data_IF_225927299615
#
_entry.id   IF_225927299615
#
_cell.length_a   1.000
_cell.length_b   1.000
_cell.length_c   1.000
_cell.angle_alpha   90.00
_cell.angle_beta   90.00
_cell.angle_gamma   90.00
#
_symmetry.space_group_name_H-M   'P 1'
#
loop_
_entity.id
_entity.type
_entity.pdbx_description
1 polymer ?
#
# COMPACT_ATOMS: atom_id res chain seq x y z
N UNK A 1 28.44 -13.69 -21.34
CA UNK A 1 26.82 -13.27 -20.57
C UNK A 1 27.01 -12.61 -19.61
N UNK A 2 27.30 -11.85 -19.23
CA UNK A 2 26.76 -10.69 -17.63
C UNK A 2 25.83 -9.72 -17.77
N UNK A 3 24.60 -10.23 -18.09
CA UNK A 3 23.25 -9.14 -17.54
C UNK A 3 23.01 -9.47 -16.24
N UNK A 4 24.55 -9.02 -15.47
CA UNK A 4 23.73 -8.91 -13.65
C UNK A 4 22.44 -7.95 -14.09
N UNK A 5 21.07 -8.37 -14.25
CA UNK A 5 19.88 -7.99 -13.49
C UNK A 5 19.66 -7.63 -12.46
N UNK A 6 20.24 -6.82 -11.63
CA UNK A 6 19.63 -6.54 -10.34
C UNK A 6 18.48 -5.92 -10.68
N UNK A 7 17.42 -7.18 -10.59
CA UNK A 7 16.72 -6.54 -10.07
C UNK A 7 16.27 -5.96 -8.78
N UNK A 8 16.39 -4.27 -8.43
CA UNK A 8 15.86 -4.03 -7.59
C UNK A 8 14.32 -4.01 -7.77
N UNK A 9 14.50 -4.88 -6.84
CA UNK A 9 12.58 -4.94 -5.74
C UNK A 9 13.14 -3.97 -5.22
N UNK A 10 12.36 -2.61 -5.57
CA UNK A 10 12.29 -0.68 -4.89
C UNK A 10 11.41 -1.90 -3.97
N UNK A 11 11.71 -1.89 -2.87
CA UNK A 11 10.79 -1.97 -1.46
C UNK A 11 9.74 -1.34 -1.40
N UNK A 12 8.61 -1.75 -1.78
CA UNK A 12 6.92 -1.66 -1.90
C UNK A 12 6.50 -1.21 0.06
N UNK A 13 7.66 -1.92 0.75
CA UNK A 13 7.16 -1.70 1.92
C UNK A 13 7.79 -0.34 2.68
N UNK A 14 7.95 0.50 1.76
CA UNK A 14 8.66 1.83 1.78
C UNK A 14 7.15 2.40 1.39
N UNK A 15 6.08 2.17 0.86
CA UNK A 15 4.55 2.93 0.55
C UNK A 15 3.76 2.58 1.59
N UNK A 16 4.01 1.83 2.52
CA UNK A 16 3.14 1.13 3.55
C UNK A 16 3.83 2.40 4.95
N UNK A 17 4.85 2.09 5.03
CA UNK A 17 5.64 3.10 6.24
C UNK A 17 5.67 4.48 5.95
N UNK A 18 5.29 5.17 4.73
CA UNK A 18 4.71 6.35 3.96
C UNK A 18 3.30 6.78 4.44
N UNK A 19 2.13 5.95 4.16
CA UNK A 19 0.94 6.39 4.42
C UNK A 19 0.58 6.36 5.78
N UNK A 20 0.75 5.25 6.53
CA UNK A 20 0.69 5.75 8.33
C UNK A 20 1.84 6.55 8.27
N UNK A 21 3.00 7.35 8.32
CA UNK A 21 3.50 8.66 8.26
C UNK A 21 3.28 10.02 7.91
N UNK A 22 1.66 9.45 6.78
CA UNK A 22 1.18 10.44 6.31
C UNK A 22 -0.03 10.72 7.19
N UNK A 23 -0.82 9.63 7.80
CA UNK A 23 -1.87 10.03 8.73
C UNK A 23 -1.30 9.97 10.29
N UNK A 24 0.05 9.91 10.70
CA UNK A 24 0.33 10.14 11.65
C UNK A 24 0.85 12.02 11.96
N UNK A 25 1.18 12.59 10.51
CA UNK A 25 1.86 13.81 10.58
C UNK A 25 0.17 14.27 10.64
N UNK A 26 -0.81 13.97 9.96
CA UNK A 26 -1.89 14.74 10.03
C UNK A 26 -2.63 14.93 11.28
N UNK A 27 -2.78 13.68 11.89
CA UNK A 27 -3.25 13.47 13.54
C UNK A 27 -1.97 14.64 14.64
N UNK A 28 -1.05 14.49 14.40
CA UNK A 28 -0.06 15.71 14.95
C UNK A 28 -0.60 17.05 14.86
N UNK A 29 -0.79 17.23 13.29
CA UNK A 29 -1.08 18.99 12.96
C UNK A 29 -2.69 19.14 13.41
N UNK A 30 -3.21 18.42 13.83
CA UNK A 30 -4.60 18.48 14.09
C UNK A 30 -4.83 18.29 15.63
N UNK A 31 -3.94 17.49 16.23
CA UNK A 31 -4.00 17.52 17.93
C UNK A 31 -3.35 19.02 18.28
N UNK A 32 -2.44 19.51 17.80
CA UNK A 32 -1.40 20.62 17.70
C UNK A 32 -2.50 21.95 17.61
N UNK A 33 -3.55 21.79 17.05
CA UNK A 33 -4.94 23.02 16.82
C UNK A 33 -5.56 22.76 17.63
N UNK A 34 -5.97 21.54 18.14
CA UNK A 34 -6.40 21.68 19.16
C UNK A 34 -6.06 21.88 20.70
N UNK A 35 -4.45 21.96 20.61
CA UNK A 35 -4.32 22.18 22.01
C UNK A 35 -4.12 23.98 21.97
N UNK A 36 -4.33 24.69 20.78
CA UNK A 36 -4.00 25.88 20.06
C UNK A 36 -5.44 26.59 20.58
N UNK A 37 -6.81 26.00 20.54
CA UNK A 37 -8.20 26.12 20.46
C UNK A 37 -8.52 25.81 22.11
N UNK A 38 -8.44 24.96 23.12
CA UNK A 38 -7.95 24.62 24.22
C UNK A 38 -7.79 25.53 24.99
N UNK A 39 -6.51 26.20 24.52
CA UNK A 39 -5.32 27.37 25.11
C UNK A 39 -6.40 28.67 25.30
N UNK A 40 -7.09 28.87 23.38
CA UNK A 40 -8.13 30.57 23.79
C UNK A 40 -9.54 29.99 24.51
N UNK A 41 -10.11 28.75 24.23
CA UNK A 41 -11.56 28.64 24.43
C UNK A 41 -12.38 27.94 25.37
N UNK A 42 -11.33 27.19 25.94
CA UNK A 42 -11.34 25.93 26.97
C UNK A 42 -11.67 24.86 26.12
N UNK A 43 -11.09 23.52 26.97
CA UNK A 43 -11.48 22.08 26.09
C UNK A 43 -13.31 22.08 25.98
N UNK A 44 -13.88 22.72 26.50
CA UNK A 44 -15.13 22.19 25.92
C UNK A 44 -15.70 22.53 24.56
N UNK A 45 -15.00 23.09 24.31
CA UNK A 45 -15.30 23.27 23.05
C UNK A 45 -14.30 22.37 21.50
N UNK A 46 -13.76 21.11 21.86
CA UNK A 46 -13.26 19.97 21.28
C UNK A 46 -13.62 18.85 21.61
N UNK A 47 -14.42 18.41 23.06
CA UNK A 47 -15.11 17.97 23.61
C UNK A 47 -15.79 16.62 22.66
N UNK A 48 -16.81 17.16 22.16
CA UNK A 48 -17.67 16.37 20.74
C UNK A 48 -16.88 16.24 20.09
N UNK A 49 -16.07 17.25 19.10
CA UNK A 49 -15.34 17.09 18.22
C UNK A 49 -14.23 15.89 18.39
N UNK A 50 -13.10 15.75 19.15
CA UNK A 50 -12.66 14.88 19.33
C UNK A 50 -12.98 13.69 18.84
N UNK A 51 -13.78 12.94 19.19
CA UNK A 51 -14.25 11.80 19.14
C UNK A 51 -14.88 11.08 17.56
N UNK A 52 -15.01 12.27 16.68
CA UNK A 52 -15.53 12.17 15.35
C UNK A 52 -13.96 12.30 14.47
N UNK A 53 -12.90 13.34 14.98
CA UNK A 53 -11.47 13.33 14.58
C UNK A 53 -10.75 12.10 14.35
N UNK A 54 -11.27 11.39 16.21
CA UNK A 54 -9.87 10.34 16.28
C UNK A 54 -11.35 9.05 15.28
N UNK A 55 -12.48 9.10 15.05
CA UNK A 55 -13.18 8.02 14.46
C UNK A 55 -12.66 8.42 13.17
N UNK A 56 -12.51 9.29 12.46
CA UNK A 56 -11.84 10.06 11.18
C UNK A 56 -10.62 9.27 10.66
N UNK A 57 -9.57 9.69 11.58
CA UNK A 57 -8.39 8.73 12.03
C UNK A 57 -7.98 7.61 12.06
N UNK A 58 -8.61 6.95 12.61
CA UNK A 58 -8.82 5.31 12.66
C UNK A 58 -9.80 4.98 11.20
N UNK A 59 -10.51 5.62 10.43
CA UNK A 59 -11.32 5.09 9.36
C UNK A 59 -9.81 5.16 8.15
N UNK A 60 -9.13 6.36 8.30
CA UNK A 60 -8.23 6.57 7.13
C UNK A 60 -7.41 5.68 7.26
N UNK A 61 -6.53 5.13 8.81
CA UNK A 61 -5.81 4.43 9.36
C UNK A 61 -6.43 2.36 8.16
N UNK A 62 -7.60 2.53 8.90
CA UNK A 62 -8.00 1.25 8.22
C UNK A 62 -8.01 1.06 6.46
N UNK A 63 -9.03 2.46 5.97
CA UNK A 63 -8.87 2.68 4.63
C UNK A 63 -7.32 2.37 4.18
N UNK A 64 -6.35 3.13 4.62
CA UNK A 64 -5.18 2.36 3.74
C UNK A 64 -4.57 1.16 4.17
N UNK A 65 -5.06 0.42 5.00
CA UNK A 65 -4.58 -0.75 5.45
C UNK A 65 -5.10 -2.03 4.63
N UNK A 66 -6.36 -1.69 4.25
CA UNK A 66 -7.23 -2.23 3.33
C UNK A 66 -6.52 -2.01 1.99
N UNK A 67 -6.18 -0.83 1.96
CA UNK A 67 -5.54 -0.88 0.07
C UNK A 67 -4.25 -1.09 -0.11
N UNK A 68 -3.71 -1.11 0.92
CA UNK A 68 -2.44 -2.06 0.84
C UNK A 68 -2.40 -3.14 0.35
N UNK A 69 -3.57 -4.06 1.35
CA UNK A 69 -3.51 -5.60 1.15
C UNK A 69 -4.20 -5.88 -0.23
N UNK A 70 -4.69 -5.23 -0.97
CA UNK A 70 -5.35 -4.90 -2.21
C UNK A 70 -4.11 -4.70 -3.31
N UNK A 71 -3.56 -4.01 -2.68
CA UNK A 71 -2.35 -3.70 -3.68
C UNK A 71 -0.88 -4.85 -3.70
N UNK A 72 -0.64 -5.18 -2.66
CA UNK A 72 -0.29 -6.65 -2.57
C UNK A 72 -0.93 -7.98 -3.56
N UNK A 73 -2.01 -7.72 -3.29
CA UNK A 73 -2.87 -8.64 -4.12
C UNK A 73 -2.69 -8.51 -5.30
N UNK A 74 -3.14 -7.43 -5.87
CA UNK A 74 -2.87 -7.13 -7.59
C UNK A 74 -1.30 -7.20 -8.19
N UNK A 75 -0.71 -6.98 -7.30
CA UNK A 75 1.09 -7.24 -7.63
C UNK A 75 1.11 -9.06 -7.51
N UNK A 76 0.57 -9.70 -7.04
CA UNK A 76 0.71 -11.35 -6.65
C UNK A 76 -0.07 -11.57 -7.89
N UNK A 77 -0.97 -11.23 -8.27
CA UNK A 77 -2.21 -11.91 -9.45
C UNK A 77 -0.97 -11.20 -10.74
N UNK A 78 -0.47 -10.20 -10.55
CA UNK A 78 -0.06 -9.83 -12.04
C UNK A 78 1.16 -10.40 -11.90
N UNK A 79 2.36 -11.20 -10.85
CA UNK A 79 3.24 -12.29 -11.07
C UNK A 79 2.66 -13.66 -11.36
N UNK A 80 1.96 -14.06 -11.06
CA UNK A 80 0.62 -15.34 -11.45
C UNK A 80 0.96 -15.32 -13.11
N UNK A 81 0.38 -14.24 -13.58
CA UNK A 81 -0.11 -14.05 -14.77
C UNK A 81 1.38 -13.92 -15.58
N UNK A 82 2.06 -13.18 -15.21
CA UNK A 82 3.56 -13.21 -15.62
C UNK A 82 4.10 -14.99 -16.04
N UNK A 83 4.39 -15.47 -14.85
CA UNK A 83 4.57 -16.58 -14.85
C UNK A 83 3.77 -17.44 -15.69
N UNK A 84 2.49 -17.61 -16.19
CA UNK A 84 1.69 -18.16 -16.83
C UNK A 84 1.91 -18.02 -18.21
N UNK A 85 2.48 -16.68 -18.56
CA UNK A 85 2.74 -16.23 -20.01
C UNK A 85 4.30 -16.86 -20.26
N UNK A 86 5.00 -17.55 -20.07
CA UNK A 86 6.31 -17.76 -20.81
C UNK A 86 5.56 -19.28 -20.74
N UNK A 87 5.16 -19.45 -20.06
CA UNK A 87 5.22 -21.58 -20.28
C UNK A 87 3.99 -21.98 -21.22
N UNK A 88 3.47 -20.84 -21.67
CA UNK A 88 2.87 -21.31 -23.09
C UNK A 88 3.60 -21.28 -24.35
N UNK A 89 4.44 -20.64 -24.53
CA UNK A 89 5.56 -20.87 -25.22
C UNK A 89 6.55 -22.51 -25.44
N UNK A 90 6.36 -22.74 -24.45
CA UNK A 90 7.48 -24.05 -23.95
C UNK A 90 7.13 -25.37 -24.12
N UNK A 91 5.48 -25.19 -23.84
CA UNK A 91 5.03 -26.83 -24.09
C UNK A 91 4.40 -26.72 -25.51
N UNK A 92 5.38 -26.64 -26.62
CA UNK A 92 5.13 -27.82 -27.74
C UNK A 92 6.06 -28.81 -27.35
N UNK A 93 5.92 -30.10 -26.87
CA UNK A 93 6.47 -30.98 -27.20
C UNK A 93 5.65 -32.22 -28.48
N UNK A 94 5.84 -31.99 -29.44
CA UNK A 94 5.77 -33.44 -30.25
C UNK A 94 6.21 -33.18 -31.85
N UNK A 95 7.20 -33.47 -32.30
CA UNK A 95 7.20 -35.19 -31.72
C UNK A 95 6.78 -35.67 -33.70
N UNK A 96 8.48 -35.47 -33.80
CA UNK A 96 8.99 -36.30 -35.26
C UNK A 96 7.78 -36.30 -36.50
N UNK A 97 8.61 -35.89 -37.62
CA UNK A 97 8.21 -36.61 -38.97
C UNK A 97 9.26 -35.74 -39.43
N UNK A 98 10.46 -37.25 -39.46
CA UNK A 98 11.43 -37.67 -40.87
C UNK A 98 10.44 -37.73 -41.71
N UNK A 99 10.76 -37.03 -43.00
CA UNK A 99 10.39 -37.62 -44.56
C UNK A 99 11.48 -36.84 -44.98
N UNK A 100 12.41 -37.52 -45.74
CA UNK A 100 12.72 -37.86 -47.07
C UNK A 100 12.75 -37.18 -48.08
#
# INVERSE_FOLDING_TARGET
MELDDVVLYSDDSGNSAIMSERVSGLASSIYREFERLIGKYDEDVVKELMPLVVAVLENLESACAVNQEREVELELLKEDNEQLSPSTNEKKPCGSTQKR
#
